data_IF_491230194547
#
_entry.id   IF_491230194547
#
_cell.length_a   1.000
_cell.length_b   1.000
_cell.length_c   1.000
_cell.angle_alpha   90.00
_cell.angle_beta   90.00
_cell.angle_gamma   90.00
#
_symmetry.space_group_name_H-M   'P 1'
#
loop_
_entity.id
_entity.type
_entity.pdbx_description
1 polymer ?
#
# COMPACT_ATOMS: atom_id res chain seq x y z
N UNK A 1 33.24 23.43 -3.72
CA UNK A 1 32.18 22.79 -4.19
C UNK A 1 31.79 21.49 -4.62
N UNK A 2 32.96 20.64 -4.78
CA UNK A 2 32.77 19.32 -4.30
C UNK A 2 32.80 18.36 -3.62
N UNK A 3 33.07 19.03 -1.92
CA UNK A 3 32.75 17.98 -0.71
C UNK A 3 31.70 18.58 -0.06
N UNK A 4 30.52 19.50 -0.96
CA UNK A 4 29.17 19.60 -0.72
C UNK A 4 28.24 18.16 -0.98
N UNK A 5 28.70 18.19 -2.87
CA UNK A 5 27.75 17.05 -3.07
C UNK A 5 28.16 15.56 -2.26
N UNK A 6 29.10 15.57 -2.13
CA UNK A 6 29.42 14.30 -1.39
C UNK A 6 28.43 13.94 0.26
N UNK A 7 28.18 15.43 0.74
CA UNK A 7 27.46 15.40 2.76
C UNK A 7 25.86 14.66 1.28
N UNK A 8 25.29 15.80 0.86
CA UNK A 8 24.12 15.56 0.53
C UNK A 8 23.94 14.31 -0.22
N UNK A 9 24.72 13.59 -0.84
CA UNK A 9 24.86 12.08 -1.12
C UNK A 9 24.20 11.15 -0.55
N UNK A 10 25.20 11.57 0.88
CA UNK A 10 25.31 10.26 2.21
C UNK A 10 24.06 10.49 3.03
N UNK A 11 23.10 11.54 2.77
CA UNK A 11 21.83 11.72 3.86
C UNK A 11 20.82 11.50 2.80
N UNK A 12 20.99 11.72 1.48
CA UNK A 12 20.00 11.18 0.42
C UNK A 12 19.77 9.78 0.27
N UNK A 13 20.65 8.90 0.83
CA UNK A 13 19.66 7.20 0.52
C UNK A 13 18.74 6.87 1.74
N UNK A 14 17.58 7.96 0.98
CA UNK A 14 15.93 7.78 1.38
C UNK A 14 16.01 5.82 1.40
N UNK A 15 15.74 5.39 2.49
CA UNK A 15 15.16 3.73 2.22
C UNK A 15 14.16 4.26 1.35
N UNK A 16 14.50 3.11 0.54
CA UNK A 16 13.10 3.07 -0.55
C UNK A 16 12.50 1.82 -0.12
N UNK A 17 10.85 2.15 0.39
CA UNK A 17 9.72 1.26 0.90
C UNK A 17 9.80 -0.02 -0.50
N UNK A 18 9.71 -0.55 0.37
CA UNK A 18 9.99 -1.51 -0.89
C UNK A 18 8.22 -2.41 -0.95
N UNK A 19 7.17 -2.16 -0.33
CA UNK A 19 5.81 -2.20 -0.08
C UNK A 19 5.30 -1.02 -0.15
N UNK A 20 3.84 -1.09 -1.06
CA UNK A 20 3.52 -0.03 -1.12
C UNK A 20 2.35 -0.38 -0.01
N UNK A 21 2.63 1.06 0.79
CA UNK A 21 1.54 1.09 1.55
C UNK A 21 0.24 2.28 1.31
N UNK A 22 -0.78 1.70 1.75
CA UNK A 22 -2.51 2.40 2.19
C UNK A 22 -2.62 2.01 3.19
N UNK A 23 -3.65 3.60 3.24
CA UNK A 23 -4.73 3.26 4.64
C UNK A 23 -6.01 2.79 3.52
N UNK A 24 -6.95 2.10 4.49
CA UNK A 24 -8.14 2.00 4.20
C UNK A 24 -9.21 2.90 3.44
N UNK A 25 -8.81 4.58 4.28
CA UNK A 25 -9.13 5.78 3.25
C UNK A 25 -9.12 6.11 2.23
N UNK A 26 -7.93 5.52 1.51
CA UNK A 26 -6.75 5.73 0.69
C UNK A 26 -8.15 5.39 -0.72
N UNK A 27 -7.91 6.74 -1.33
CA UNK A 27 -9.01 6.89 -2.30
C UNK A 27 -8.77 5.27 -3.79
N UNK A 28 -7.43 4.84 -3.72
CA UNK A 28 -7.82 3.82 -4.07
C UNK A 28 -7.75 2.51 -4.20
N UNK A 29 -8.57 2.30 -2.32
CA UNK A 29 -9.00 1.47 -1.87
C UNK A 29 -10.06 1.54 -1.75
N UNK A 30 -10.44 2.54 -1.21
CA UNK A 30 -12.10 2.88 -0.70
C UNK A 30 -12.29 4.16 -0.81
N UNK A 31 -13.31 4.34 -1.81
CA UNK A 31 -14.08 5.82 -2.60
C UNK A 31 -15.34 5.52 -1.63
N UNK A 32 -15.81 6.51 -1.08
CA UNK A 32 -17.20 6.68 -0.40
C UNK A 32 -18.29 6.66 -1.78
N UNK A 33 -17.94 7.31 -2.97
CA UNK A 33 -18.40 7.43 -4.31
C UNK A 33 -18.15 6.33 -5.42
N UNK A 34 -17.40 5.49 -5.09
CA UNK A 34 -17.09 4.54 -6.21
C UNK A 34 -17.42 3.28 -5.82
N UNK A 35 -18.19 2.40 -6.37
CA UNK A 35 -18.97 1.07 -6.05
C UNK A 35 -17.38 -0.31 -5.62
N UNK A 36 -16.72 -0.05 -6.62
CA UNK A 36 -15.32 -1.04 -6.36
C UNK A 36 -14.37 -0.15 -6.83
N UNK A 37 -13.04 -0.80 -6.16
CA UNK A 37 -11.55 0.04 -6.44
C UNK A 37 -10.76 -1.49 -6.66
N UNK A 38 -10.18 -1.45 -8.10
CA UNK A 38 -9.00 -2.15 -7.65
C UNK A 38 -7.78 -1.51 -7.50
N UNK A 39 -7.05 -2.50 -7.33
CA UNK A 39 -5.71 -1.66 -6.34
C UNK A 39 -4.51 -3.01 -7.25
N UNK A 40 -3.89 -2.65 -8.38
CA UNK A 40 -2.85 -3.37 -9.18
C UNK A 40 -1.63 -3.49 -8.52
N UNK A 41 -1.07 -4.63 -8.34
CA UNK A 41 0.02 -4.99 -7.90
C UNK A 41 0.88 -4.65 -9.09
N UNK A 42 2.50 -4.18 -8.76
CA UNK A 42 3.06 -4.38 -9.53
C UNK A 42 4.33 -5.48 -9.83
N UNK A 43 5.62 -5.23 -10.23
CA UNK A 43 6.88 -5.84 -10.26
C UNK A 43 7.81 -5.55 -9.39
N UNK A 44 8.75 -6.25 -8.12
CA UNK A 44 9.53 -6.08 -7.40
C UNK A 44 8.78 -4.69 -6.13
N UNK A 45 9.26 -3.53 -5.77
CA UNK A 45 9.17 -2.73 -4.85
C UNK A 45 7.43 -2.64 -4.80
N UNK A 46 7.01 -3.01 -6.01
CA UNK A 46 5.59 -3.39 -5.84
C UNK A 46 4.51 -4.17 -5.88
N UNK A 47 5.55 -5.23 -5.63
CA UNK A 47 4.68 -6.72 -5.33
C UNK A 47 3.78 -6.76 -4.44
N UNK A 48 4.26 -6.14 -3.58
CA UNK A 48 3.56 -6.04 -1.77
C UNK A 48 2.71 -4.60 -1.74
N UNK A 49 1.46 -4.69 -0.80
CA UNK A 49 0.50 -3.70 -0.68
C UNK A 49 0.28 -4.03 0.67
N UNK A 50 0.96 -3.34 1.60
CA UNK A 50 0.38 -3.53 3.46
C UNK A 50 -0.74 -2.11 3.10
N UNK A 51 -1.63 -2.78 3.67
CA UNK A 51 -3.08 -1.98 4.00
C UNK A 51 -3.57 -1.71 5.55
N UNK A 52 -3.20 -0.60 6.39
CA UNK A 52 -3.49 -0.25 7.09
C UNK A 52 -4.97 0.17 7.79
N UNK A 53 -5.66 0.49 9.10
CA UNK A 53 -6.31 1.24 9.38
C UNK A 53 -6.01 2.71 9.49
N UNK A 54 -6.87 3.69 9.24
CA UNK A 54 -6.92 4.88 9.07
C UNK A 54 -7.44 5.81 9.85
N UNK A 55 -7.37 7.04 10.27
CA UNK A 55 -7.61 7.80 11.18
C UNK A 55 -9.28 7.78 11.55
N UNK A 56 -10.11 7.28 10.54
CA UNK A 56 -11.41 6.73 10.71
C UNK A 56 -12.02 5.47 11.59
N UNK A 57 -11.09 4.90 12.13
CA UNK A 57 -11.02 3.58 13.02
C UNK A 57 -10.59 3.80 14.23
N UNK A 58 -9.80 5.38 14.84
CA UNK A 58 -8.99 5.58 16.10
C UNK A 58 -10.06 6.49 16.71
N UNK A 59 -11.02 6.97 16.30
CA UNK A 59 -12.28 7.35 16.44
C UNK A 59 -13.42 6.90 15.91
N UNK A 60 -14.06 5.69 16.11
CA UNK A 60 -15.30 5.69 15.19
C UNK A 60 -15.82 5.89 16.40
N UNK A 61 -16.94 6.74 15.40
CA UNK A 61 -18.14 7.44 16.43
C UNK A 61 -19.52 6.18 16.29
N UNK A 62 -19.44 5.46 15.39
CA UNK A 62 -20.33 4.42 14.53
C UNK A 62 -21.66 5.79 14.16
N UNK A 63 -21.59 6.46 13.68
CA UNK A 63 -22.42 7.49 12.78
C UNK A 63 -23.02 7.15 11.63
N UNK A 64 -21.79 6.35 10.60
CA UNK A 64 -22.46 5.40 9.89
C UNK A 64 -21.56 3.92 9.79
N UNK A 65 -22.21 3.37 9.26
CA UNK A 65 -21.48 1.87 8.83
C UNK A 65 -20.43 2.39 7.67
N UNK A 66 -19.14 1.55 7.81
CA UNK A 66 -18.37 1.40 6.91
C UNK A 66 -18.29 -0.10 6.19
N UNK A 67 -18.38 0.30 4.55
CA UNK A 67 -18.44 -0.91 4.18
C UNK A 67 -17.52 -0.77 2.89
N UNK A 68 -16.70 -0.91 2.74
CA UNK A 68 -15.77 -1.28 1.36
C UNK A 68 -15.48 -2.19 0.99
N UNK A 69 -15.55 -2.24 -0.30
CA UNK A 69 -15.25 -3.76 -1.05
C UNK A 69 -14.10 -3.26 -2.67
N UNK A 70 -13.08 -3.48 -2.37
CA UNK A 70 -11.93 -3.58 -3.42
C UNK A 70 -11.40 -4.85 -4.18
N UNK A 71 -11.14 -4.83 -5.24
CA UNK A 71 -10.41 -6.16 -5.78
C UNK A 71 -8.64 -5.64 -5.82
N UNK A 72 -7.87 -6.43 -5.05
CA UNK A 72 -6.44 -6.53 -5.37
C UNK A 72 -6.14 -7.28 -6.49
N UNK A 73 -5.24 -7.07 -7.42
CA UNK A 73 -4.95 -7.50 -8.87
C UNK A 73 -3.39 -8.07 -8.87
N UNK A 74 -3.39 -9.07 -8.71
CA UNK A 74 -2.00 -9.59 -9.24
C UNK A 74 -0.88 -9.15 -10.07
N UNK A 75 -0.08 -9.23 -10.88
CA UNK A 75 1.11 -9.23 -12.19
C UNK A 75 -0.01 -10.53 -12.70
N UNK A 76 0.09 -10.19 -13.91
CA UNK A 76 -0.24 -11.81 -14.94
C UNK A 76 0.09 -12.66 -14.48
N UNK A 77 0.19 -13.66 -14.40
CA UNK A 77 0.55 -14.94 -14.10
C UNK A 77 1.28 -15.56 -12.43
N UNK A 78 1.27 -14.12 -11.79
CA UNK A 78 1.92 -14.38 -10.24
C UNK A 78 0.15 -14.80 -9.58
N UNK A 79 0.76 -15.82 -8.62
CA UNK A 79 -0.42 -15.88 -7.59
C UNK A 79 -0.64 -14.64 -6.83
N UNK A 80 -1.39 -14.46 -5.60
CA UNK A 80 -1.66 -13.49 -4.59
C UNK A 80 -1.91 -14.69 -3.15
N UNK A 81 -0.51 -14.01 -2.39
CA UNK A 81 -1.05 -14.58 -1.03
C UNK A 81 -1.57 -13.34 -0.37
N UNK A 82 -2.04 -13.66 1.19
CA UNK A 82 -2.41 -12.38 2.17
C UNK A 82 -2.27 -13.11 3.20
N UNK A 83 -1.93 -11.88 4.33
CA UNK A 83 -1.57 -12.16 5.71
C UNK A 83 -1.89 -11.50 6.21
N UNK A 84 -2.99 -11.77 7.54
CA UNK A 84 -3.82 -10.59 8.30
C UNK A 84 -2.66 -10.57 9.51
N UNK A 85 -1.35 -9.30 9.78
CA UNK A 85 -0.68 -8.88 10.62
C UNK A 85 -1.66 -9.19 12.14
N UNK A 86 -2.28 -7.94 11.85
CA UNK A 86 -3.09 -7.42 13.25
C UNK A 86 -4.52 -7.60 12.82
N UNK A 87 -5.41 -7.89 13.39
CA UNK A 87 -7.22 -7.22 13.09
C UNK A 87 -7.60 -7.41 14.65
N UNK A 88 -8.69 -6.39 14.86
CA UNK A 88 -9.11 -6.22 16.39
C UNK A 88 -10.32 -5.90 15.93
N UNK A 89 -11.36 -6.73 15.77
CA UNK A 89 -12.55 -6.42 15.51
C UNK A 89 -13.83 -6.92 15.99
N UNK A 90 -14.90 -6.58 16.33
CA UNK A 90 -15.99 -6.97 17.40
C UNK A 90 -16.37 -8.52 17.15
N UNK A 91 -17.05 -8.75 18.30
CA UNK A 91 -17.58 -10.71 17.94
C UNK A 91 -18.79 -9.82 18.67
N UNK A 92 -20.31 -10.09 18.56
CA UNK A 92 -21.45 -10.14 19.57
C UNK A 92 -20.42 -11.40 20.59
N UNK A 93 -20.68 -11.15 21.81
CA UNK A 93 -20.44 -11.94 22.95
C UNK A 93 -21.36 -12.88 23.02
N UNK A 94 -22.30 -13.40 22.75
CA UNK A 94 -23.51 -14.55 22.88
C UNK A 94 -23.40 -15.05 21.69
N UNK A 95 -23.43 -14.82 20.30
CA UNK A 95 -23.63 -15.67 19.36
C UNK A 95 -22.46 -16.17 18.72
N UNK A 96 -21.28 -15.67 19.30
CA UNK A 96 -19.75 -15.70 18.58
C UNK A 96 -19.53 -15.17 17.28
N UNK A 97 -20.75 -14.27 16.70
CA UNK A 97 -20.88 -13.86 15.37
C UNK A 97 -20.11 -12.45 14.98
N UNK A 98 -19.51 -12.45 13.75
CA UNK A 98 -18.70 -10.76 13.56
C UNK A 98 -19.58 -10.31 13.19
N UNK A 99 -19.83 -9.07 14.29
CA UNK A 99 -20.24 -7.12 14.17
C UNK A 99 -19.79 -6.68 12.94
N UNK A 100 -18.18 -6.83 13.01
CA UNK A 100 -17.02 -6.46 12.18
C UNK A 100 -16.29 -7.11 11.44
N UNK A 101 -15.95 -7.03 10.06
CA UNK A 101 -15.48 -7.79 9.69
C UNK A 101 -14.54 -7.67 8.51
N UNK A 102 -13.60 -8.78 8.25
CA UNK A 102 -13.60 -8.83 6.54
C UNK A 102 -13.40 -10.01 6.23
N UNK A 103 -13.73 -9.88 4.94
CA UNK A 103 -14.49 -10.88 3.45
C UNK A 103 -13.48 -11.14 2.70
N UNK A 104 -12.90 -12.38 2.87
CA UNK A 104 -12.15 -12.85 1.02
C UNK A 104 -13.32 -13.35 0.07
N UNK A 105 -13.19 -12.95 -1.12
CA UNK A 105 -13.76 -14.00 -1.83
C UNK A 105 -13.17 -14.50 -3.06
N UNK A 106 -13.08 -16.18 -2.36
CA UNK A 106 -12.61 -16.81 -3.62
C UNK A 106 -13.56 -17.38 -4.62
N UNK A 107 -12.74 -17.16 -6.01
CA UNK A 107 -13.74 -17.40 -7.17
C UNK A 107 -14.47 -18.91 -7.07
N UNK A 108 -13.79 -19.73 -6.00
CA UNK A 108 -14.95 -21.44 -6.07
C UNK A 108 -15.95 -20.90 -5.24
N UNK A 109 -16.45 -19.60 -5.10
CA UNK A 109 -17.43 -19.14 -3.98
C UNK A 109 -17.18 -19.50 -2.72
N UNK A 110 -16.67 -19.95 -2.39
CA UNK A 110 -15.94 -19.76 -0.55
C UNK A 110 -15.26 -18.74 -0.13
N UNK A 111 -16.53 -18.20 0.79
CA UNK A 111 -16.22 -16.68 1.46
C UNK A 111 -15.70 -17.12 3.04
N UNK A 112 -14.30 -16.42 3.01
CA UNK A 112 -13.35 -16.65 4.22
C UNK A 112 -13.55 -14.98 5.33
N UNK A 113 -14.80 -15.17 6.17
CA UNK A 113 -14.88 -14.11 7.05
C UNK A 113 -14.20 -13.89 8.60
N UNK A 114 -13.47 -13.33 8.43
CA UNK A 114 -12.96 -12.61 9.68
C UNK A 114 -12.72 -11.99 10.86
N UNK A 115 -13.14 -11.47 11.61
CA UNK A 115 -13.35 -10.74 13.26
C UNK A 115 -12.87 -11.53 14.08
N UNK A 116 -12.42 -10.69 15.59
CA UNK A 116 -11.93 -10.87 16.85
C UNK A 116 -10.66 -9.84 16.84
N UNK A 117 -9.77 -10.66 17.62
CA UNK A 117 -8.46 -10.50 18.15
C UNK A 117 -7.35 -11.71 17.71
N UNK A 118 -6.76 -11.28 16.12
CA UNK A 118 -5.92 -11.58 15.38
C UNK A 118 -4.65 -10.95 15.28
N UNK A 119 -3.72 -11.62 15.97
CA UNK A 119 -2.06 -11.24 16.12
C UNK A 119 -1.43 -12.28 15.72
N UNK A 120 -0.46 -11.99 14.77
CA UNK A 120 0.72 -12.49 14.28
C UNK A 120 1.88 -12.09 15.23
N UNK A 121 1.80 -12.55 16.32
CA UNK A 121 3.08 -11.71 17.66
C UNK A 121 4.03 -13.12 18.14
N UNK A 122 3.63 -14.34 18.06
CA UNK A 122 4.26 -15.27 18.22
C UNK A 122 4.42 -17.01 17.59
N UNK A 123 4.69 -17.21 16.01
CA UNK A 123 4.83 -18.19 15.70
C UNK A 123 4.96 -19.53 16.22
N UNK A 124 4.89 -19.38 17.57
CA UNK A 124 5.56 -20.50 18.15
C UNK A 124 4.41 -21.09 18.86
N UNK A 125 3.08 -20.88 19.18
CA UNK A 125 2.10 -21.94 19.87
C UNK A 125 1.04 -21.94 18.63
N UNK A 126 1.52 -22.07 17.11
CA UNK A 126 0.56 -22.70 16.41
C UNK A 126 0.75 -24.26 16.17
N UNK A 127 -0.12 -24.88 17.32
CA UNK A 127 0.01 -26.29 17.15
C UNK A 127 0.07 -27.24 15.50
N UNK A 128 0.93 -27.63 14.99
CA UNK A 128 0.94 -27.56 13.34
C UNK A 128 -0.32 -28.50 12.94
N UNK A 129 -1.04 -29.23 13.77
CA UNK A 129 -1.97 -29.55 13.27
C UNK A 129 -3.48 -28.90 13.20
N UNK A 130 -3.45 -27.40 13.82
CA UNK A 130 -4.66 -26.69 13.59
C UNK A 130 -3.95 -24.99 12.81
N UNK A 131 -3.57 -25.93 11.73
CA UNK A 131 -2.73 -24.57 10.65
C UNK A 131 -3.47 -23.87 10.17
N UNK A 132 -3.29 -22.07 10.84
CA UNK A 132 -3.69 -21.36 10.19
C UNK A 132 -4.51 -20.83 9.16
N UNK A 133 -5.82 -21.55 9.31
CA UNK A 133 -6.78 -21.94 8.37
C UNK A 133 -7.57 -20.00 8.03
N UNK A 134 -7.60 -19.03 9.24
CA UNK A 134 -7.53 -17.90 9.42
C UNK A 134 -7.00 -16.90 9.10
N UNK A 135 -5.71 -16.63 8.88
CA UNK A 135 -4.95 -15.66 8.88
C UNK A 135 -4.15 -15.57 7.51
N UNK A 136 -3.89 -16.94 6.64
CA UNK A 136 -2.89 -16.65 5.31
C UNK A 136 -3.50 -17.10 4.71
N UNK A 137 -4.15 -16.81 3.06
CA UNK A 137 -4.92 -17.47 2.35
C UNK A 137 -3.66 -17.28 1.22
N UNK A 138 -3.91 -18.11 0.65
CA UNK A 138 -3.12 -18.56 -1.36
C UNK A 138 -4.33 -18.15 -2.11
N UNK A 139 -4.08 -17.35 -3.10
CA UNK A 139 -5.20 -17.52 -4.06
C UNK A 139 -4.50 -17.59 -5.21
N UNK A 140 -4.91 -18.05 -6.50
CA UNK A 140 -4.74 -17.95 -7.95
C UNK A 140 -4.84 -16.84 -8.76
N UNK A 141 -6.11 -16.20 -8.45
CA UNK A 141 -6.40 -15.22 -9.36
C UNK A 141 -6.98 -13.72 -8.10
N UNK A 142 -7.23 -13.25 -8.87
CA UNK A 142 -7.63 -11.16 -8.08
C UNK A 142 -8.55 -11.80 -7.04
N UNK A 143 -8.67 -11.44 -6.10
CA UNK A 143 -9.02 -10.91 -4.77
C UNK A 143 -10.07 -9.63 -4.17
N UNK A 144 -11.00 -10.34 -4.43
CA UNK A 144 -12.06 -9.11 -3.92
C UNK A 144 -12.07 -9.59 -2.14
N UNK A 145 -11.88 -8.24 -1.73
CA UNK A 145 -12.10 -8.14 -0.53
C UNK A 145 -13.01 -7.23 0.00
N UNK A 146 -13.91 -7.44 0.96
CA UNK A 146 -15.00 -6.13 1.57
C UNK A 146 -14.18 -6.48 3.21
N UNK A 147 -14.38 -5.07 3.45
CA UNK A 147 -14.33 -4.82 4.98
C UNK A 147 -15.45 -4.09 5.06
N UNK A 148 -16.06 -4.43 6.50
CA UNK A 148 -17.32 -4.15 7.00
C UNK A 148 -17.39 -3.51 8.32
N UNK A 149 -17.42 -2.05 9.01
CA UNK A 149 -17.64 -1.78 10.23
C UNK A 149 -18.96 -1.30 10.53
N UNK A 150 -19.34 -2.04 11.83
CA UNK A 150 -20.92 -1.52 11.88
C UNK A 150 -21.39 -0.07 12.42
N UNK A 151 -22.72 0.41 12.64
CA UNK A 151 -22.94 1.37 12.82
C UNK A 151 -22.66 1.45 14.72
N UNK A 152 -22.18 0.65 15.13
CA UNK A 152 -22.23 0.77 17.00
C UNK A 152 -21.10 1.22 17.11
N UNK A 153 -21.31 2.59 18.25
CA UNK A 153 -19.76 3.36 18.74
C UNK A 153 -19.55 2.46 19.25
N UNK A 154 -18.21 2.35 19.47
CA UNK A 154 -16.79 1.83 19.86
C UNK A 154 -17.21 1.94 21.64
N UNK A 155 -16.68 1.12 22.52
CA UNK A 155 -16.43 1.60 23.90
C UNK A 155 -15.04 2.02 23.89
N UNK A 156 -15.31 2.73 24.49
CA UNK A 156 -13.79 3.85 24.70
C UNK A 156 -12.45 2.77 24.98
N UNK A 157 -12.21 2.15 25.60
CA UNK A 157 -11.15 1.10 25.81
C UNK A 157 -10.88 0.28 24.39
N UNK A 158 -11.80 -0.23 23.89
CA UNK A 158 -12.02 -1.16 22.44
C UNK A 158 -11.22 -0.48 21.65
N UNK A 159 -10.38 -0.63 21.00
CA UNK A 159 -9.74 0.16 19.44
C UNK A 159 -9.59 -1.10 18.83
N UNK A 160 -10.27 -0.81 17.28
CA UNK A 160 -10.72 -1.11 15.59
C UNK A 160 -8.68 -1.37 15.25
N UNK A 161 -8.90 -2.62 15.07
CA UNK A 161 -6.88 -2.62 14.29
C UNK A 161 -7.47 -2.88 13.40
N UNK A 162 -6.72 -2.90 12.12
CA UNK A 162 -6.61 -3.62 10.88
C UNK A 162 -5.41 -3.30 9.87
N UNK A 163 -4.88 -4.73 9.79
CA UNK A 163 -3.56 -4.36 9.12
C UNK A 163 -2.82 -5.88 8.30
N UNK A 164 -3.11 -6.10 7.50
CA UNK A 164 -2.87 -6.76 6.37
C UNK A 164 -2.29 -6.44 5.15
N UNK A 165 -1.41 -7.44 4.47
CA UNK A 165 -0.41 -8.00 3.54
C UNK A 165 -0.74 -8.29 2.86
N UNK A 166 -0.99 -8.08 1.39
CA UNK A 166 -0.94 -8.56 -0.26
C UNK A 166 0.54 -8.86 -0.58
N UNK A 167 0.80 -9.95 -0.88
CA UNK A 167 1.72 -10.19 -1.75
C UNK A 167 1.58 -10.84 -2.70
N UNK A 168 2.18 -10.78 -4.31
CA UNK A 168 2.41 -11.32 -5.35
C UNK A 168 3.70 -12.22 -5.58
N UNK A 169 3.40 -13.57 -5.70
CA UNK A 169 4.46 -14.47 -5.81
C UNK A 169 4.31 -15.10 -6.92
N UNK A 170 5.35 -15.76 -7.25
CA UNK A 170 5.91 -17.13 -8.00
C UNK A 170 5.93 -18.09 -8.01
N UNK A 171 6.14 -19.18 -8.99
CA UNK A 171 6.93 -20.18 -8.58
C UNK A 171 8.47 -20.09 -8.59
N UNK A 172 8.98 -20.54 -7.63
CA UNK A 172 10.71 -20.38 -8.05
C UNK A 172 11.38 -21.10 -8.92
N UNK A 173 11.35 -20.34 -9.63
CA UNK A 173 12.82 -20.98 -10.76
C UNK A 173 13.99 -20.49 -10.66
N UNK A 174 14.75 -21.86 -10.98
CA UNK A 174 16.72 -21.44 -11.27
C UNK A 174 17.13 -20.05 -11.28
N UNK A 175 16.33 -19.52 -12.34
CA UNK A 175 17.20 -18.32 -12.93
C UNK A 175 16.28 -16.68 -12.47
N UNK A 176 15.53 -16.78 -11.20
CA UNK A 176 15.49 -15.78 -10.71
C UNK A 176 16.51 -14.81 -10.20
N UNK A 177 17.21 -14.13 -10.42
CA UNK A 177 18.16 -13.57 -9.85
C UNK A 177 18.01 -12.63 -8.65
N UNK A 178 16.60 -11.86 -8.65
CA UNK A 178 15.88 -10.63 -7.86
C UNK A 178 14.65 -11.85 -6.97
N UNK A 179 14.29 -12.83 -6.81
CA UNK A 179 13.17 -13.54 -6.15
C UNK A 179 13.96 -14.44 -4.95
N UNK A 180 13.45 -14.56 -3.60
CA UNK A 180 13.81 -15.58 -2.94
C UNK A 180 12.40 -16.20 -2.27
N UNK A 181 12.99 -17.58 -2.01
CA UNK A 181 11.95 -18.56 -1.96
C UNK A 181 11.59 -18.50 -0.14
N UNK A 182 9.91 -18.43 0.18
CA UNK A 182 9.58 -18.41 1.15
C UNK A 182 9.60 -20.05 2.11
N UNK A 183 11.03 -20.10 2.40
CA UNK A 183 11.64 -21.04 3.07
C UNK A 183 11.39 -22.44 2.17
N UNK A 184 10.93 -23.56 2.34
CA UNK A 184 11.29 -24.96 1.56
C UNK A 184 10.31 -25.00 0.40
N UNK A 185 10.04 -24.00 0.03
CA UNK A 185 8.37 -23.90 -0.44
C UNK A 185 8.30 -23.65 -1.96
N UNK A 186 7.93 -24.06 -3.17
CA UNK A 186 7.96 -23.58 -4.49
C UNK A 186 7.69 -21.96 -4.52
N UNK A 187 7.46 -21.19 -3.74
CA UNK A 187 6.91 -19.70 -3.81
C UNK A 187 8.16 -19.03 -3.74
N UNK A 188 8.25 -18.02 -4.45
CA UNK A 188 9.49 -16.91 -4.92
C UNK A 188 8.51 -15.39 -4.10
N UNK A 189 9.14 -14.94 -3.41
CA UNK A 189 8.49 -13.08 -3.21
C UNK A 189 10.48 -12.71 -4.45
N UNK A 190 9.81 -11.17 -3.90
CA UNK A 190 10.56 -10.24 -4.22
C UNK A 190 12.04 -10.15 -3.10
N UNK A 191 13.20 -10.46 -3.23
CA UNK A 191 14.29 -10.13 -2.17
C UNK A 191 14.04 -8.74 -1.59
N UNK A 192 13.82 -8.00 -2.22
CA UNK A 192 13.39 -6.37 -1.54
C UNK A 192 12.23 -6.17 0.17
N UNK A 193 11.66 -7.53 -0.48
CA UNK A 193 10.77 -7.96 1.04
C UNK A 193 11.08 -8.28 2.21
N UNK A 194 11.72 -8.99 1.67
CA UNK A 194 12.84 -9.88 2.90
C UNK A 194 13.13 -8.59 3.82
N UNK A 195 12.71 -8.71 5.60
CA UNK A 195 13.36 -7.39 6.44
C UNK A 195 12.50 -6.08 6.17
N UNK A 196 11.57 -6.11 5.34
CA UNK A 196 11.17 -4.74 5.18
C UNK A 196 9.80 -4.53 6.34
N UNK A 197 9.83 -5.61 7.59
CA UNK A 197 9.09 -5.48 8.33
C UNK A 197 8.01 -6.11 8.44
N UNK A 198 7.70 -6.28 7.25
CA UNK A 198 6.06 -6.79 7.09
C UNK A 198 6.40 -8.67 7.00
N UNK A 199 5.33 -9.21 7.39
CA UNK A 199 5.40 -10.82 6.87
C UNK A 199 4.59 -10.96 5.61
N UNK A 200 5.41 -11.16 4.72
CA UNK A 200 5.08 -11.24 3.09
C UNK A 200 4.49 -13.01 2.55
N UNK A 201 5.79 -14.12 3.43
CA UNK A 201 5.52 -15.13 3.68
C UNK A 201 4.56 -15.73 4.20
N UNK A 202 3.71 -16.61 2.98
CA UNK A 202 2.03 -17.54 3.90
C UNK A 202 2.79 -18.65 4.80
N UNK A 203 3.79 -18.51 5.21
CA UNK A 203 4.24 -19.85 6.41
C UNK A 203 4.52 -19.66 6.97
N UNK A 204 4.38 -20.56 8.12
CA UNK A 204 4.99 -20.53 9.59
C UNK A 204 6.18 -20.46 10.07
N UNK A 205 6.69 -19.83 10.51
CA UNK A 205 8.27 -19.21 10.91
C UNK A 205 8.78 -17.92 10.17
N UNK A 206 7.74 -17.09 9.11
CA UNK A 206 8.10 -15.48 8.67
C UNK A 206 8.93 -15.74 8.18
N UNK A 207 9.95 -16.84 6.99
CA UNK A 207 11.33 -17.18 6.69
C UNK A 207 11.75 -15.29 6.06
N UNK A 208 10.52 -14.62 5.31
CA UNK A 208 10.93 -13.13 5.19
C UNK A 208 11.47 -12.31 6.35
N UNK A 209 11.09 -12.72 7.07
CA UNK A 209 11.54 -11.90 8.55
C UNK A 209 12.44 -12.54 9.67
N UNK A 210 13.58 -11.78 10.20
CA UNK A 210 14.34 -12.28 10.99
C UNK A 210 14.50 -12.29 11.97
N UNK A 211 12.97 -12.16 12.89
CA UNK A 211 12.27 -12.02 14.20
C UNK A 211 11.61 -13.06 14.15
N UNK A 212 10.92 -13.95 13.44
CA UNK A 212 10.02 -15.02 13.88
C UNK A 212 10.61 -16.18 14.45
N UNK A 213 12.25 -16.15 14.52
CA UNK A 213 12.47 -17.55 15.06
C UNK A 213 13.06 -17.22 16.71
N UNK A 214 12.86 -16.65 17.54
CA UNK A 214 13.12 -16.82 18.63
C UNK A 214 12.54 -17.03 19.80
N UNK A 215 11.96 -17.98 20.61
CA UNK A 215 11.07 -18.24 21.96
C UNK A 215 12.21 -18.20 23.49
N UNK A 216 13.70 -17.82 22.45
CA UNK A 216 13.94 -17.26 23.94
C UNK A 216 13.47 -16.06 24.94
N UNK A 217 13.60 -16.31 26.04
CA UNK A 217 12.80 -15.34 27.04
C UNK A 217 13.63 -14.26 26.99
N UNK A 218 13.14 -13.07 26.65
CA UNK A 218 13.64 -11.59 26.53
C UNK A 218 14.89 -11.51 27.23
N UNK A 219 15.61 -11.65 25.92
CA UNK A 219 17.16 -10.68 25.71
C UNK A 219 16.19 -9.54 25.58
N UNK A 220 16.18 -8.69 26.95
CA UNK A 220 15.97 -7.53 27.17
C UNK A 220 16.06 -6.60 25.79
N UNK A 221 14.93 -6.27 24.94
CA UNK A 221 14.99 -4.90 23.74
C UNK A 221 16.05 -4.26 24.75
N UNK A 222 17.48 -3.82 24.85
CA UNK A 222 18.20 -3.05 23.89
C UNK A 222 16.95 -2.44 23.04
N UNK A 223 16.39 -2.31 22.97
CA UNK A 223 15.43 -0.48 22.73
C UNK A 223 17.23 -0.47 22.47
N UNK A 224 17.99 -0.45 21.36
CA UNK A 224 18.20 0.25 20.43
C UNK A 224 16.94 1.72 20.34
N UNK A 225 16.26 1.92 21.36
CA UNK A 225 16.45 3.45 21.05
C UNK A 225 18.03 3.83 20.76
N UNK A 226 17.93 4.03 19.46
CA UNK A 226 18.54 4.83 18.76
C UNK A 226 17.46 6.42 19.24
N UNK A 227 17.94 7.06 20.48
CA UNK A 227 18.02 8.02 21.28
C UNK A 227 17.64 8.75 19.92
N UNK A 228 16.24 9.30 19.01
CA UNK A 228 16.12 9.90 18.53
C UNK A 228 16.38 11.22 18.97
N UNK A 229 16.89 11.81 20.65
CA UNK A 229 17.52 12.50 21.03
C UNK A 229 18.92 13.11 20.46
N UNK A 230 19.65 11.74 20.06
CA UNK A 230 21.42 11.59 20.02
C UNK A 230 21.40 11.99 18.42
N UNK A 231 20.85 11.42 17.57
CA UNK A 231 20.45 12.21 16.25
C UNK A 231 19.98 13.66 16.20
N UNK A 232 19.25 13.83 16.45
CA UNK A 232 18.75 15.24 16.54
C UNK A 232 19.51 16.51 16.99
N UNK A 233 20.43 15.96 18.47
CA UNK A 233 21.58 16.88 18.66
C UNK A 233 22.50 16.52 17.69
N UNK A 234 22.98 15.69 17.09
CA UNK A 234 24.15 15.22 16.30
C UNK A 234 23.92 16.09 14.83
N UNK A 235 22.16 16.56 14.36
CA UNK A 235 21.84 17.09 13.22
C UNK A 235 22.09 18.16 13.27
N UNK A 236 22.15 18.86 14.87
CA UNK A 236 21.78 20.32 14.95
C UNK A 236 23.27 20.94 15.00
N UNK A 237 23.97 19.76 15.30
CA UNK A 237 25.30 20.38 15.93
C UNK A 237 26.13 20.29 14.43
N UNK A 238 25.99 19.14 13.66
CA UNK A 238 26.53 19.06 12.07
C UNK A 238 25.95 20.19 11.32
N UNK A 239 24.66 20.55 11.47
CA UNK A 239 24.07 21.75 10.55
C UNK A 239 24.69 23.27 11.27
N UNK A 240 24.92 22.95 12.70
CA UNK A 240 25.80 24.56 13.07
C UNK A 240 27.27 24.69 12.58
N UNK A 241 27.91 23.72 12.51
CA UNK A 241 29.04 23.24 12.06
C UNK A 241 29.06 24.38 10.72
N UNK A 242 28.01 23.24 10.18
CA UNK A 242 28.13 23.90 8.33
C UNK A 242 27.86 24.87 7.95
N UNK A 243 26.90 25.86 8.39
CA UNK A 243 26.19 26.95 8.79
C UNK A 243 27.78 27.54 9.29
N UNK A 244 28.55 27.56 10.17
CA UNK A 244 29.95 28.41 10.35
C UNK A 244 30.57 28.32 9.33
N UNK A 245 30.91 27.39 8.66
CA UNK A 245 31.82 27.11 7.38
C UNK A 245 31.22 28.02 6.02
N UNK A 246 30.18 27.90 6.05
CA UNK A 246 29.40 28.67 5.33
C UNK A 246 29.73 30.35 5.27
N UNK A 247 29.38 30.53 5.85
CA UNK A 247 29.67 31.87 6.55
C UNK A 247 31.16 32.25 6.57
N UNK A 248 32.09 31.86 7.63
CA UNK A 248 33.53 31.63 6.87
C UNK A 248 33.81 32.20 5.57
N UNK A 249 33.07 31.46 5.06
CA UNK A 249 34.09 31.07 3.18
C UNK A 249 32.80 32.01 2.53
N UNK A 250 31.94 32.45 3.11
CA UNK A 250 31.40 33.86 2.30
C UNK A 250 32.33 35.31 2.67
N UNK A 251 32.45 35.45 4.23
CA UNK A 251 33.36 36.46 4.75
C UNK A 251 34.57 36.89 3.95
N UNK A 252 35.61 35.56 3.71
CA UNK A 252 37.15 35.34 3.55
C UNK A 252 36.76 35.50 1.80
N UNK A 253 35.45 35.37 1.06
CA UNK A 253 35.18 35.35 0.04
C UNK A 253 35.04 37.12 -0.21
N UNK A 254 34.64 38.00 0.41
CA UNK A 254 34.17 38.65 0.07
C UNK A 254 35.60 40.16 0.34
N UNK A 255 36.58 39.85 1.46
CA UNK A 255 37.76 40.25 1.48
C UNK A 255 38.37 40.22 0.26
N UNK A 256 38.55 38.99 -0.49
CA UNK A 256 39.24 39.02 -1.89
C UNK A 256 38.52 39.79 -2.60
N UNK A 257 37.31 39.92 -2.71
CA UNK A 257 36.61 41.05 -3.85
C UNK A 257 37.23 42.54 -3.63
N UNK A 258 37.52 42.95 -1.91
CA UNK A 258 38.07 44.23 -1.63
C UNK A 258 39.08 44.44 -1.76
N UNK A 259 40.06 43.90 -1.95
CA UNK A 259 41.66 43.49 -1.81
C UNK A 259 42.12 44.00 -3.19
N UNK A 260 41.59 43.49 -4.10
CA UNK A 260 41.88 44.21 -5.75
C UNK A 260 41.72 45.44 -5.72
N UNK A 261 42.69 46.19 -5.35
CA UNK A 261 42.56 47.65 -5.64
C UNK A 261 42.97 47.88 -7.29
N UNK A 262 42.33 47.02 -8.13
CA UNK A 262 42.38 47.33 -9.83
C UNK A 262 41.36 48.20 -9.97
N UNK A 263 41.23 49.41 -10.06
CA UNK A 263 40.24 50.29 -10.88
C UNK A 263 40.36 49.65 -11.90
N UNK A 264 39.10 49.12 -12.22
CA UNK A 264 38.82 48.92 -13.50
C UNK A 264 38.19 50.27 -13.84
N UNK A 265 39.08 50.63 -14.65
CA UNK A 265 38.79 52.35 -15.53
C UNK A 265 37.78 51.77 -16.07
N UNK A 266 36.52 52.06 -16.04
CA UNK A 266 35.42 51.93 -16.64
C UNK A 266 35.57 53.41 -17.94
N UNK A 267 36.91 52.84 -18.85
CA UNK A 267 36.62 53.32 -20.12
C UNK A 267 35.16 53.62 -20.65
N UNK A 268 34.18 54.09 -20.56
CA UNK A 268 33.01 54.73 -21.18
C UNK A 268 33.65 55.34 -23.14
N UNK A 269 34.06 53.93 -23.40
CA UNK A 269 34.30 53.95 -24.95
C UNK A 269 33.05 54.13 -25.20
N UNK A 270 32.58 55.43 -25.88
CA UNK A 270 31.27 56.31 -26.77
C UNK A 270 30.37 54.73 -27.16
N UNK A 271 28.82 54.77 -26.64
CA UNK A 271 28.19 53.81 -26.78
C UNK A 271 28.04 55.02 -28.29
N UNK A 272 28.49 54.18 -29.90
CA UNK A 272 27.78 54.84 -31.09
C UNK A 272 26.12 54.33 -30.61
N UNK A 273 25.66 54.80 -30.05
CA UNK A 273 24.01 54.80 -30.69
C UNK A 273 23.88 53.98 -31.95
N UNK A 274 23.45 52.57 -31.78
CA UNK A 274 22.94 51.70 -32.66
C UNK A 274 21.15 52.09 -31.85
N UNK A 275 21.16 53.06 -33.13
CA UNK A 275 19.39 53.30 -33.52
C UNK A 275 18.98 51.71 -33.56
N UNK A 276 17.84 51.74 -32.55
CA UNK A 276 16.76 50.65 -32.85
C UNK A 276 16.32 50.93 -33.95
N UNK A 277 16.26 49.50 -34.78
CA UNK A 277 15.26 49.62 -35.77
C UNK A 277 13.74 49.24 -35.82
N UNK A 278 12.97 49.78 -36.90
CA UNK A 278 11.70 50.40 -36.04
C UNK A 278 10.78 48.59 -35.71
N UNK A 279 10.07 48.62 -34.74
CA UNK A 279 9.22 47.78 -34.18
C UNK A 279 8.33 47.66 -35.58
N UNK A 280 8.76 46.36 -36.34
CA UNK A 280 7.97 45.42 -37.12
C UNK A 280 6.30 44.73 -36.56
N UNK A 281 5.58 45.23 -37.20
CA UNK A 281 3.97 44.82 -36.73
C UNK A 281 3.49 43.05 -36.37
N UNK A 282 2.99 43.00 -35.31
CA UNK A 282 2.52 41.94 -34.62
C UNK A 282 1.81 40.65 -36.14
N UNK A 283 2.41 40.50 -36.49
CA UNK A 283 2.28 38.76 -37.58
C UNK A 283 2.66 37.61 -36.92
N UNK A 284 1.11 37.31 -36.85
CA UNK A 284 1.16 35.45 -36.51
C UNK A 284 1.40 35.07 -35.13
N UNK A 285 -0.30 36.23 -33.84
CA UNK A 285 -0.55 35.52 -32.97
C UNK A 285 -1.28 33.95 -33.74
N UNK A 286 -0.73 32.78 -33.09
CA UNK A 286 -1.42 31.90 -33.67
C UNK A 286 -3.31 32.27 -33.37
N UNK A 287 -3.90 31.25 -34.36
CA UNK A 287 -5.65 31.29 -33.71
C UNK A 287 -6.30 30.79 -32.28
N UNK A 288 -7.32 31.08 -31.74
CA UNK A 288 -7.19 30.87 -30.87
C UNK A 288 -7.76 29.15 -30.92
N UNK A 289 -7.57 28.54 -30.15
CA UNK A 289 -7.40 27.21 -29.75
C UNK A 289 -8.86 26.24 -30.03
N UNK A 290 -10.06 27.21 -30.25
CA UNK A 290 -11.56 26.68 -30.41
C UNK A 290 -11.86 26.06 -31.25
N UNK A 291 -11.20 25.90 -32.14
CA UNK A 291 -11.75 25.33 -33.74
C UNK A 291 -11.70 24.14 -33.48
N UNK A 292 -10.57 23.47 -33.07
CA UNK A 292 -10.10 21.90 -33.33
C UNK A 292 -10.95 20.75 -32.71
N UNK A 293 -12.26 21.18 -32.57
CA UNK A 293 -13.37 20.17 -32.22
C UNK A 293 -14.97 20.52 -32.41
N UNK A 294 -15.30 19.59 -33.70
CA UNK A 294 -16.51 19.87 -34.23
C UNK A 294 -17.49 19.41 -33.07
N UNK A 295 -18.62 20.32 -32.35
CA UNK A 295 -19.96 19.68 -31.81
C UNK A 295 -20.05 18.42 -32.47
N UNK A 296 -19.70 17.18 -31.15
CA UNK A 296 -20.54 16.34 -31.76
C UNK A 296 -22.23 16.77 -31.24
N UNK A 297 -23.30 16.60 -32.44
CA UNK A 297 -24.46 16.53 -32.14
C UNK A 297 -24.53 15.35 -31.37
N UNK A 298 -25.77 15.22 -30.58
CA UNK A 298 -26.39 14.40 -29.94
C UNK A 298 -26.76 12.98 -30.85
N UNK A 299 -26.26 12.46 -31.60
CA UNK A 299 -26.44 10.84 -32.37
C UNK A 299 -27.70 10.20 -30.99
N UNK A 300 -28.98 9.97 -31.51
CA UNK A 300 -30.25 9.54 -31.41
C UNK A 300 -29.64 8.18 -30.90
N UNK A 301 -29.08 7.56 -29.60
CA UNK A 301 -29.06 5.92 -29.37
C UNK A 301 -30.47 5.16 -29.47
N UNK A 302 -30.36 4.18 -30.27
CA UNK A 302 -31.14 3.32 -30.36
C UNK A 302 -31.98 2.95 -29.03
N UNK A 303 -33.25 2.88 -29.36
CA UNK A 303 -34.68 2.58 -27.86
C UNK A 303 -33.99 0.95 -28.02
N UNK A 304 -32.94 0.44 -26.48
CA UNK A 304 -33.46 -0.71 -26.30
C UNK A 304 -34.11 -1.45 -25.57
N UNK A 305 -34.98 -1.98 -26.50
CA UNK A 305 -36.45 -2.81 -26.06
C UNK A 305 -35.61 -3.57 -25.10
N UNK A 306 -35.73 -3.54 -23.72
CA UNK A 306 -36.13 -4.21 -22.86
C UNK A 306 -37.30 -5.36 -22.78
N UNK A 307 -36.69 -6.58 -23.40
CA UNK A 307 -37.77 -7.67 -22.97
C UNK A 307 -37.53 -8.00 -21.43
N UNK A 308 -38.65 -7.93 -20.80
CA UNK A 308 -38.78 -8.42 -19.62
C UNK A 308 -39.44 -9.55 -19.71
N UNK A 309 -38.26 -10.73 -18.70
CA UNK A 309 -38.67 -11.81 -18.88
C UNK A 309 -39.59 -11.95 -17.87
N UNK A 310 -41.15 -12.60 -18.13
CA UNK A 310 -41.79 -12.75 -17.29
C UNK A 310 -40.99 -13.41 -15.78
N UNK A 311 -41.89 -13.63 -15.02
CA UNK A 311 -41.35 -14.18 -13.67
C UNK A 311 -41.86 -16.08 -13.56
N UNK A 312 -40.82 -16.47 -13.15
CA UNK A 312 -40.89 -17.98 -13.57
C UNK A 312 -41.55 -18.34 -12.41
N UNK A 313 -42.79 -19.61 -13.37
CA UNK A 313 -44.05 -20.57 -12.55
C UNK A 313 -43.64 -20.91 -11.47
N UNK A 314 -44.58 -21.19 -10.20
CA UNK A 314 -44.39 -21.24 -9.25
C UNK A 314 -44.83 -22.88 -9.01
N UNK A 315 -45.35 -23.44 -10.18
CA UNK A 315 -45.88 -24.74 -10.34
C UNK A 315 -45.03 -25.80 -10.29
N UNK A 316 -43.59 -25.69 -10.69
CA UNK A 316 -42.65 -26.44 -11.57
C UNK A 316 -41.47 -26.62 -10.17
N UNK A 317 -41.84 -26.93 -8.94
CA UNK A 317 -40.94 -27.24 -8.07
C UNK A 317 -41.94 -28.76 -7.06
N UNK A 318 -42.10 -29.32 -7.84
CA UNK A 318 -42.68 -30.69 -7.01
C UNK A 318 -42.77 -31.81 -7.53
N UNK A 319 -41.37 -32.22 -8.24
CA UNK A 319 -41.10 -33.95 -8.56
C UNK A 319 -39.71 -33.89 -8.28
N UNK A 320 -39.05 -34.96 -7.61
CA UNK A 320 -38.02 -35.80 -7.25
C UNK A 320 -37.09 -35.28 -6.04
N UNK A 321 -37.61 -36.05 -5.08
CA UNK A 321 -36.48 -37.34 -3.91
C UNK A 321 -37.67 -37.87 -3.41
N UNK A 322 -37.42 -39.51 -4.39
CA UNK A 322 -37.67 -40.35 -3.45
C UNK A 322 -37.08 -41.54 -4.29
N UNK A 323 -36.12 -41.76 -3.21
CA UNK A 323 -34.87 -42.62 -3.99
C UNK A 323 -34.22 -43.64 -2.76
N UNK A 324 -33.61 -45.33 -2.41
CA UNK A 324 -34.58 -46.13 -1.04
C UNK A 324 -33.60 -45.93 -0.30
N UNK A 325 -33.53 -45.79 1.40
CA UNK A 325 -32.69 -46.48 2.07
C UNK A 325 -32.40 -48.00 1.61
N UNK A 326 -31.31 -48.55 1.76
CA UNK A 326 -30.72 -49.74 2.05
C UNK A 326 -29.29 -50.11 1.79
N UNK A 327 -28.62 -50.56 3.43
CA UNK A 327 -28.14 -51.70 3.13
C UNK A 327 -26.86 -51.38 4.82
N UNK A 328 -27.87 -52.57 5.05
CA UNK A 328 -27.35 -53.06 6.89
C UNK A 328 -26.31 -53.72 6.50
N UNK A 329 -25.15 -53.71 7.52
CA UNK A 329 -23.96 -54.52 7.78
C UNK A 329 -23.47 -54.65 9.21
N UNK A 330 -23.78 -56.19 9.57
CA UNK A 330 -23.33 -56.36 10.93
C UNK A 330 -22.73 -58.18 10.78
N UNK A 331 -21.40 -57.63 10.91
CA UNK A 331 -20.61 -58.92 12.02
C UNK A 331 -19.32 -58.61 11.90
#
# INVERSE_FOLDING_TARGET
>A
MRFFYLIIAVFGASSVQATLEYTLEHSSVCDPVAKKRTVKLGNKERSALHLTEGKLFKHWTGTRSFNCTFLVQGISKDELSVVVQNLNFRKDPVTEECIDYVQFYQENGKILKYCGELKVDNPIDLDVNNLLDNAILHFKEDILVNVFVSRIPLDPEVKLKFDIVFTSFKLCSENAADYAPCGDTKMCIWEGLFYDGNINCPYNGCYDEKLCFNPYPEHKKTKYQITSELNLLFILATTCVLMVVVVCAYFKCQAYFLDDGIPVELRCGTPTCATAPPLEDPKDAPPPYHSLFPDSDPEQGPEVTLLVQPPPNPDEQTARITGPSSAAFST
#
